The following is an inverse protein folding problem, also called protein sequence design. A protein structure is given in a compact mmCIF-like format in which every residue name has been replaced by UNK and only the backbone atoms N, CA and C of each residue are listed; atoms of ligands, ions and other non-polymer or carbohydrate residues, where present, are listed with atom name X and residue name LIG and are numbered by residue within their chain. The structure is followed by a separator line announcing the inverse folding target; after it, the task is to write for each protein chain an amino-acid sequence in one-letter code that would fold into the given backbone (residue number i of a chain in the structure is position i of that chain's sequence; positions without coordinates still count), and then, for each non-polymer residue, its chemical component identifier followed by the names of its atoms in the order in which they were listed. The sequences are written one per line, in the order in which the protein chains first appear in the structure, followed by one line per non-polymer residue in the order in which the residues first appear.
data_IF_033541392518
#
_entry.id   IF_033541392518
#
_cell.length_a   1.000
_cell.length_b   1.000
_cell.length_c   1.000
_cell.angle_alpha   90.00
_cell.angle_beta   90.00
_cell.angle_gamma   90.00
#
_symmetry.space_group_name_H-M   'P 1'
#
loop_
_entity.id
_entity.type
_entity.pdbx_description
1 polymer ?
#
# COMPACT_ATOMS: atom_id res chain seq x y z
N UNK A 1 -29.70 7.84 -9.23
CA UNK A 1 -28.29 8.10 -9.09
C UNK A 1 -28.51 9.94 -8.81
N UNK A 2 -29.14 10.42 -9.84
CA UNK A 2 -29.22 11.84 -10.19
C UNK A 2 -30.26 12.56 -8.32
N UNK A 3 -31.07 11.69 -7.68
CA UNK A 3 -31.65 11.90 -6.56
C UNK A 3 -30.99 12.03 -5.58
N UNK A 4 -30.29 11.51 -5.75
CA UNK A 4 -28.90 11.79 -4.42
C UNK A 4 -28.13 13.04 -3.97
N UNK A 5 -27.89 13.55 -5.53
CA UNK A 5 -27.52 14.88 -5.26
C UNK A 5 -27.80 16.22 -6.17
N UNK A 6 -29.19 16.08 -5.30
CA UNK A 6 -30.31 17.72 -6.37
C UNK A 6 -30.65 18.24 -4.55
N UNK A 7 -30.75 19.54 -4.94
CA UNK A 7 -30.87 19.89 -3.31
C UNK A 7 -32.50 20.21 -3.75
N UNK A 8 -33.23 19.63 -2.91
CA UNK A 8 -34.66 19.80 -2.86
C UNK A 8 -35.37 21.40 -2.73
N UNK A 9 -36.23 21.69 -4.22
CA UNK A 9 -36.66 23.36 -4.20
C UNK A 9 -37.47 23.62 -2.67
N UNK A 10 -38.04 22.39 -1.80
CA UNK A 10 -39.03 22.63 -0.89
C UNK A 10 -38.45 22.42 0.47
N UNK A 11 -36.73 22.55 0.75
CA UNK A 11 -36.02 22.48 1.60
C UNK A 11 -36.26 23.66 2.77
N UNK A 12 -36.37 23.86 3.97
CA UNK A 12 -36.72 24.85 4.89
C UNK A 12 -35.20 25.69 4.64
N UNK A 13 -35.35 27.26 3.84
CA UNK A 13 -34.14 27.65 4.03
C UNK A 13 -33.00 27.93 2.66
N UNK A 14 -33.30 27.34 1.87
CA UNK A 14 -32.88 27.49 0.36
C UNK A 14 -33.46 28.02 -0.68
N UNK A 15 -32.58 29.11 -0.87
CA UNK A 15 -33.18 29.72 -2.36
C UNK A 15 -33.49 29.07 -3.56
N UNK A 16 -34.68 28.85 -3.70
CA UNK A 16 -35.03 28.18 -5.35
C UNK A 16 -34.62 28.21 -6.20
N UNK A 17 -33.84 29.40 -5.92
CA UNK A 17 -33.17 29.94 -7.62
C UNK A 17 -31.39 29.13 -7.53
N UNK A 18 -31.22 29.36 -6.05
CA UNK A 18 -30.04 28.70 -6.37
C UNK A 18 -30.03 27.54 -6.30
N UNK A 19 -30.81 26.71 -5.58
CA UNK A 19 -31.46 24.91 -5.57
C UNK A 19 -31.60 24.53 -7.05
N UNK A 20 -32.27 25.40 -7.91
CA UNK A 20 -32.26 25.16 -9.46
C UNK A 20 -30.84 25.51 -10.21
N UNK A 21 -29.94 26.39 -9.93
CA UNK A 21 -28.77 26.43 -10.91
C UNK A 21 -27.81 25.49 -9.87
N UNK A 22 -28.03 24.78 -8.68
CA UNK A 22 -27.06 24.05 -8.28
C UNK A 22 -27.12 22.47 -9.17
N UNK A 23 -28.71 21.98 -9.16
CA UNK A 23 -29.57 21.16 -9.93
C UNK A 23 -28.88 21.05 -10.88
N UNK A 24 -29.41 21.98 -12.05
CA UNK A 24 -28.67 21.97 -13.38
C UNK A 24 -27.08 22.21 -13.25
N UNK A 25 -25.92 22.39 -13.15
CA UNK A 25 -24.64 22.35 -12.89
C UNK A 25 -24.46 20.47 -12.19
N UNK A 26 -25.15 20.15 -11.43
CA UNK A 26 -24.66 18.99 -10.78
C UNK A 26 -25.31 17.90 -11.99
N UNK A 27 -26.46 18.20 -12.88
CA UNK A 27 -26.74 17.58 -13.91
C UNK A 27 -25.75 17.52 -15.32
N UNK A 28 -24.99 18.44 -15.35
CA UNK A 28 -24.33 18.65 -16.50
C UNK A 28 -22.88 18.13 -16.27
N UNK A 29 -22.52 18.26 -14.55
CA UNK A 29 -21.88 17.07 -14.39
C UNK A 29 -21.75 15.93 -14.73
N UNK A 30 -22.93 15.17 -14.00
CA UNK A 30 -22.77 14.03 -14.10
C UNK A 30 -23.01 12.99 -15.00
N UNK A 31 -23.80 13.84 -16.77
CA UNK A 31 -24.14 13.61 -17.61
C UNK A 31 -22.92 14.02 -18.34
N UNK A 32 -21.64 14.34 -18.39
CA UNK A 32 -20.52 14.43 -18.72
C UNK A 32 -20.17 13.17 -18.95
N UNK A 33 -19.93 12.79 -20.14
CA UNK A 33 -19.39 11.49 -20.81
C UNK A 33 -18.18 10.69 -20.06
N UNK A 34 -16.57 11.82 -20.03
CA UNK A 34 -15.92 11.06 -19.17
C UNK A 34 -16.27 10.55 -17.80
N UNK A 35 -17.59 11.23 -16.77
CA UNK A 35 -17.80 11.64 -15.79
C UNK A 35 -18.52 9.87 -15.39
N UNK A 36 -19.22 9.75 -16.42
CA UNK A 36 -19.85 8.55 -16.67
C UNK A 36 -18.68 7.10 -17.12
N UNK A 37 -17.91 7.04 -17.57
CA UNK A 37 -16.89 6.71 -18.23
C UNK A 37 -16.09 6.06 -16.47
N UNK A 38 -15.64 6.98 -15.59
CA UNK A 38 -15.32 7.22 -14.70
C UNK A 38 -15.96 5.77 -13.65
N UNK A 39 -17.32 6.45 -13.54
CA UNK A 39 -18.27 5.85 -12.55
C UNK A 39 -18.43 4.50 -13.37
N UNK A 40 -18.13 3.82 -14.70
CA UNK A 40 -18.51 2.77 -15.43
C UNK A 40 -16.79 2.02 -14.81
N UNK A 41 -16.11 2.85 -14.75
CA UNK A 41 -14.41 2.36 -14.11
C UNK A 41 -14.51 1.70 -12.75
N UNK A 42 -15.24 2.98 -12.02
CA UNK A 42 -15.39 2.21 -10.11
C UNK A 42 -15.82 1.30 -10.21
N UNK A 43 -17.63 1.50 -10.79
CA UNK A 43 -18.02 0.14 -10.59
C UNK A 43 -17.56 -1.06 -10.97
N UNK A 44 -16.94 -0.80 -11.68
CA UNK A 44 -16.09 -2.45 -12.55
C UNK A 44 -14.86 -3.25 -11.93
N UNK A 45 -14.24 -1.72 -11.40
CA UNK A 45 -13.45 -2.31 -10.26
C UNK A 45 -14.17 -2.72 -8.81
N UNK A 46 -14.48 -2.26 -8.55
CA UNK A 46 -15.47 -2.66 -6.91
C UNK A 46 -16.79 -3.24 -6.44
N UNK A 47 -17.45 -3.31 -7.96
CA UNK A 47 -18.54 -4.22 -8.57
C UNK A 47 -19.88 -3.86 -6.93
N UNK A 48 -19.44 -3.32 -6.12
CA UNK A 48 -20.35 -2.08 -5.45
C UNK A 48 -21.22 -1.01 -5.42
N UNK A 49 -22.01 -0.68 -5.58
CA UNK A 49 -22.80 0.61 -5.54
C UNK A 49 -22.29 1.83 -4.89
N UNK A 50 -21.97 1.27 -3.18
CA UNK A 50 -21.59 1.89 -1.83
C UNK A 50 -20.15 2.60 -1.94
N UNK A 51 -19.56 1.69 -2.93
CA UNK A 51 -17.92 2.44 -3.21
C UNK A 51 -18.11 3.31 -4.28
N UNK A 52 -19.03 3.79 -4.96
CA UNK A 52 -19.22 4.28 -6.05
C UNK A 52 -19.58 5.71 -5.32
N UNK A 53 -20.42 5.56 -4.40
CA UNK A 53 -21.24 6.25 -3.62
C UNK A 53 -20.42 7.07 -2.68
N UNK A 54 -19.09 6.52 -1.89
CA UNK A 54 -18.36 6.79 -1.05
C UNK A 54 -17.04 7.94 -2.04
N UNK A 55 -16.91 7.22 -3.01
CA UNK A 55 -15.99 8.57 -3.88
C UNK A 55 -16.38 9.63 -4.29
N UNK A 56 -17.65 9.78 -4.45
CA UNK A 56 -18.77 11.50 -4.50
C UNK A 56 -18.99 11.75 -3.12
N UNK A 57 -18.88 11.65 -2.02
CA UNK A 57 -18.78 12.08 -0.96
C UNK A 57 -17.91 12.81 -0.84
N UNK A 58 -16.32 11.91 -1.17
CA UNK A 58 -15.54 13.07 -1.72
C UNK A 58 -15.31 14.28 -2.15
N UNK A 59 -15.97 14.06 -3.62
CA UNK A 59 -15.92 14.85 -4.89
C UNK A 59 -17.01 16.00 -4.22
N UNK A 60 -17.65 15.61 -3.56
CA UNK A 60 -18.74 16.40 -2.71
C UNK A 60 -18.11 17.64 -1.87
N UNK A 61 -17.50 16.85 -0.74
CA UNK A 61 -16.38 18.05 0.11
C UNK A 61 -15.48 19.10 -0.56
N UNK A 62 -15.28 18.86 -2.14
CA UNK A 62 -14.41 19.76 -2.29
C UNK A 62 -15.31 21.33 -2.44
N UNK A 63 -16.67 21.30 -2.40
CA UNK A 63 -17.79 22.54 -2.71
C UNK A 63 -17.37 23.10 -1.54
N UNK A 64 -17.08 24.62 -1.69
CA UNK A 64 -17.02 25.32 -0.73
C UNK A 64 -17.37 26.81 -1.04
N UNK A 65 -17.23 28.02 -0.61
CA UNK A 65 -18.20 29.69 -0.99
C UNK A 65 -17.17 29.41 -2.57
N UNK A 66 -15.89 29.45 -2.30
CA UNK A 66 -15.34 29.54 -3.80
C UNK A 66 -15.76 28.99 -4.90
N UNK A 67 -16.08 27.32 -4.68
CA UNK A 67 -16.24 26.46 -6.12
C UNK A 67 -18.05 26.25 -5.27
N UNK A 68 -18.78 26.44 -5.50
CA UNK A 68 -20.25 26.34 -5.17
C UNK A 68 -21.35 25.38 -5.78
N UNK A 69 -19.91 24.78 -7.04
CA UNK A 69 -20.75 24.21 -7.64
C UNK A 69 -19.70 22.32 -7.80
N UNK A 70 -20.33 21.01 -8.00
CA UNK A 70 -19.68 20.13 -8.49
C UNK A 70 -19.18 20.14 -9.72
N UNK A 71 -18.10 20.00 -10.01
CA UNK A 71 -17.31 20.33 -11.12
C UNK A 71 -16.75 18.76 -11.50
N UNK A 72 -16.72 17.90 -12.63
CA UNK A 72 -16.37 17.04 -13.44
C UNK A 72 -15.01 16.94 -12.99
N UNK A 73 -13.80 17.12 -12.65
CA UNK A 73 -12.73 17.74 -12.31
C UNK A 73 -12.23 16.82 -10.66
N UNK A 74 -13.77 17.19 -10.19
CA UNK A 74 -13.59 16.26 -8.69
C UNK A 74 -13.43 15.26 -8.66
N UNK A 75 -14.06 14.54 -9.45
CA UNK A 75 -14.85 13.23 -9.94
C UNK A 75 -13.98 12.20 -10.15
N UNK A 76 -13.01 13.34 -11.58
CA UNK A 76 -12.11 12.29 -12.38
C UNK A 76 -10.76 12.16 -11.08
N UNK A 77 -10.60 13.01 -10.47
CA UNK A 77 -9.35 13.14 -9.71
C UNK A 77 -9.74 11.62 -8.95
N UNK A 78 -11.09 11.45 -8.38
CA UNK A 78 -11.32 9.90 -7.60
C UNK A 78 -10.33 8.58 -8.41
N UNK A 79 -10.28 8.16 -9.56
CA UNK A 79 -9.87 7.66 -10.61
C UNK A 79 -8.72 7.33 -9.96
N UNK A 80 -7.86 8.65 -9.61
CA UNK A 80 -6.49 8.55 -9.63
C UNK A 80 -6.55 8.24 -8.29
N UNK A 81 -6.99 8.10 -7.48
CA UNK A 81 -6.95 8.21 -5.92
C UNK A 81 -7.43 6.45 -5.73
N UNK A 82 -7.86 5.74 -7.02
CA UNK A 82 -8.33 4.22 -6.65
C UNK A 82 -7.44 3.23 -7.26
N UNK A 83 -6.35 4.15 -8.92
CA UNK A 83 -5.65 3.51 -9.03
C UNK A 83 -4.45 3.56 -8.57
N UNK A 84 -4.42 4.81 -7.63
CA UNK A 84 -2.90 5.00 -5.97
C UNK A 84 -3.01 3.30 -5.62
N UNK A 85 -2.31 2.78 -5.87
CA UNK A 85 -1.62 1.60 -5.17
C UNK A 85 -0.70 2.39 -4.11
N UNK A 86 -1.19 2.52 -2.67
CA UNK A 86 -0.45 3.07 -1.47
C UNK A 86 0.73 2.22 -1.58
N UNK A 87 1.08 0.91 -1.35
CA UNK A 87 2.16 -0.01 -1.12
C UNK A 87 3.33 0.56 -2.43
N UNK A 88 2.47 1.42 -3.07
CA UNK A 88 4.03 2.07 -4.17
C UNK A 88 4.44 3.10 -4.33
N UNK A 89 3.49 4.01 -2.87
CA UNK A 89 4.23 5.02 -2.57
C UNK A 89 5.34 4.66 -1.46
N UNK A 90 4.86 3.86 -0.62
CA UNK A 90 6.33 3.60 0.04
C UNK A 90 7.29 2.83 0.08
N UNK A 91 7.16 2.59 -1.51
CA UNK A 91 8.46 1.52 -2.30
C UNK A 91 9.00 2.78 -2.39
N UNK A 92 8.81 4.46 -2.43
CA UNK A 92 9.53 4.85 -3.34
C UNK A 92 10.09 5.82 -2.38
N UNK A 93 9.68 5.86 -1.12
CA UNK A 93 10.10 6.25 0.27
C UNK A 93 11.29 5.15 0.99
N UNK A 94 11.49 4.54 0.98
CA UNK A 94 12.12 3.44 1.10
C UNK A 94 13.34 3.58 0.85
N UNK A 95 14.32 3.58 2.71
CA UNK A 95 16.22 3.54 2.52
C UNK A 95 16.64 2.40 1.29
N UNK A 96 18.29 3.16 0.84
CA UNK A 96 18.79 1.74 0.35
C UNK A 96 18.63 0.66 0.74
N UNK A 97 18.79 0.28 2.10
CA UNK A 97 19.17 -0.66 2.74
C UNK A 97 17.65 -1.51 2.68
N UNK A 98 16.89 -1.12 2.89
CA UNK A 98 14.96 -1.60 3.03
C UNK A 98 14.99 -1.84 1.34
N UNK A 99 15.77 -1.31 0.60
CA UNK A 99 15.25 -1.34 -1.62
C UNK A 99 16.20 -2.54 -1.61
N UNK A 100 17.16 -3.08 -0.85
CA UNK A 100 18.57 -3.82 -0.97
C UNK A 100 18.04 -5.27 -0.60
N UNK A 101 17.20 -5.03 0.95
CA UNK A 101 16.88 -6.56 0.59
C UNK A 101 15.23 -6.60 -0.04
N UNK A 102 14.27 -5.59 -0.13
CA UNK A 102 13.22 -6.29 -1.32
C UNK A 102 14.17 -6.99 -2.72
N UNK A 103 15.42 -6.32 -3.31
CA UNK A 103 15.44 -7.10 -4.18
C UNK A 103 16.24 -8.36 -3.71
N UNK A 104 17.06 -8.39 -2.81
CA UNK A 104 17.55 -9.62 -2.37
C UNK A 104 16.04 -10.64 -2.22
N UNK A 105 14.77 -10.20 -1.87
CA UNK A 105 13.62 -10.85 -1.77
C UNK A 105 12.92 -11.18 -3.08
N UNK A 106 12.77 -10.58 -4.02
CA UNK A 106 12.83 -10.52 -5.77
C UNK A 106 14.17 -11.85 -5.79
N UNK A 107 15.19 -12.18 -5.76
CA UNK A 107 15.87 -13.21 -6.74
C UNK A 107 15.67 -14.28 -5.49
N UNK A 108 15.30 -14.57 -4.39
CA UNK A 108 14.99 -15.61 -3.65
C UNK A 108 13.48 -15.99 -4.47
N UNK A 109 12.78 -14.81 -4.83
CA UNK A 109 11.45 -15.63 -5.72
C UNK A 109 11.72 -15.96 -6.90
N UNK A 110 12.95 -15.52 -7.82
CA UNK A 110 12.97 -15.80 -9.39
C UNK A 110 13.71 -17.31 -8.93
N UNK A 111 14.57 -17.41 -7.68
CA UNK A 111 14.88 -19.14 -8.22
C UNK A 111 13.71 -20.21 -7.00
N UNK A 112 12.97 -19.73 -6.92
CA UNK A 112 11.45 -20.82 -6.45
C UNK A 112 10.92 -20.72 -4.95
N UNK A 113 11.62 -19.57 -4.24
CA UNK A 113 11.14 -19.44 -2.68
C UNK A 113 10.25 -18.88 -2.81
N UNK A 114 8.70 -19.43 -2.82
CA UNK A 114 7.66 -18.47 -2.45
C UNK A 114 7.49 -17.89 -0.66
N UNK A 115 8.60 -18.28 -0.01
CA UNK A 115 8.38 -17.82 1.59
C UNK A 115 9.70 -17.89 1.96
N UNK A 116 10.12 -16.73 2.82
CA UNK A 116 11.68 -17.03 2.97
C UNK A 116 11.64 -16.16 5.01
N UNK A 117 12.73 -16.00 5.30
CA UNK A 117 12.95 -15.62 6.51
C UNK A 117 14.27 -14.90 6.39
N UNK A 118 14.78 -14.21 7.69
CA UNK A 118 15.62 -12.73 7.75
C UNK A 118 16.76 -13.46 7.19
N UNK A 119 17.21 -14.79 7.51
CA UNK A 119 18.94 -15.13 7.14
C UNK A 119 18.85 -15.65 5.97
N UNK A 120 17.50 -16.31 5.26
CA UNK A 120 17.78 -16.36 4.08
C UNK A 120 18.06 -14.95 3.09
N UNK A 121 17.33 -14.02 3.33
CA UNK A 121 17.31 -12.78 2.37
C UNK A 121 18.37 -12.03 3.17
N UNK A 122 19.14 -12.17 3.98
CA UNK A 122 20.69 -11.42 4.40
C UNK A 122 21.78 -12.28 3.86
N UNK A 123 21.74 -13.81 3.87
CA UNK A 123 22.46 -14.15 3.00
C UNK A 123 22.52 -13.78 1.50
N UNK A 124 21.40 -13.94 0.80
CA UNK A 124 21.35 -13.18 -0.51
C UNK A 124 21.89 -12.27 -1.00
N UNK A 125 21.37 -10.77 0.00
CA UNK A 125 22.26 -9.52 0.08
C UNK A 125 23.30 -9.67 -0.02
N UNK A 126 23.90 -10.36 0.92
CA UNK A 126 25.57 -10.27 1.15
C UNK A 126 25.97 -10.91 -0.08
N UNK A 127 25.35 -12.29 -0.74
CA UNK A 127 25.62 -13.13 -2.07
C UNK A 127 25.79 -11.61 -2.93
N UNK A 128 25.16 -10.66 -2.81
CA UNK A 128 24.67 -9.86 -4.16
C UNK A 128 25.57 -9.05 -3.85
N UNK A 129 25.63 -8.08 -2.70
CA UNK A 129 26.60 -6.90 -2.55
C UNK A 129 27.76 -7.61 -2.77
N UNK A 130 28.35 -8.96 -2.48
CA UNK A 130 29.64 -9.29 -2.62
C UNK A 130 30.13 -9.20 -4.22
N UNK A 131 29.57 -10.01 -4.82
CA UNK A 131 29.32 -9.72 -6.56
C UNK A 131 29.88 -8.69 -7.23
N UNK A 132 29.07 -7.56 -6.65
CA UNK A 132 29.54 -6.09 -7.05
C UNK A 132 30.59 -5.70 -6.63
N UNK A 133 30.63 -5.52 -5.28
CA UNK A 133 32.01 -5.09 -4.71
C UNK A 133 33.15 -5.69 -5.65
N UNK A 134 33.39 -6.79 -5.99
CA UNK A 134 34.59 -7.68 -6.60
C UNK A 134 34.34 -7.16 -7.72
N UNK A 135 33.03 -6.53 -8.94
CA UNK A 135 32.72 -6.54 -10.07
C UNK A 135 33.24 -4.71 -10.22
N UNK A 136 33.20 -3.93 -8.81
CA UNK A 136 33.46 -2.59 -8.96
C UNK A 136 35.29 -2.12 -9.41
N UNK A 137 35.99 -2.73 -9.36
CA UNK A 137 37.53 -2.61 -9.78
C UNK A 137 37.44 -1.83 -10.77
N UNK A 138 36.61 -1.72 -12.22
CA UNK A 138 35.90 -0.69 -12.79
C UNK A 138 35.02 -0.25 -13.33
N UNK A 139 34.40 -0.03 -12.18
CA UNK A 139 33.05 1.31 -12.36
C UNK A 139 32.45 1.61 -11.36
N UNK A 140 32.87 3.08 -10.84
CA UNK A 140 32.98 3.22 -9.71
C UNK A 140 31.78 3.64 -8.84
N UNK A 141 31.39 2.96 -8.27
CA UNK A 141 30.15 2.29 -7.44
C UNK A 141 30.30 1.09 -6.12
N UNK A 142 30.83 1.12 -4.89
CA UNK A 142 30.71 0.48 -4.12
C UNK A 142 29.11 0.10 -3.21
N UNK A 143 29.11 -1.10 -3.28
CA UNK A 143 27.68 -1.28 -2.84
C UNK A 143 28.23 -0.86 -0.88
N UNK A 144 27.59 -0.57 -0.31
CA UNK A 144 27.91 -0.76 1.22
C UNK A 144 27.08 -1.66 2.17
N UNK A 145 28.43 -2.78 2.13
CA UNK A 145 27.47 -3.54 3.73
C UNK A 145 27.28 -3.24 4.92
N UNK A 146 26.17 -3.62 4.86
CA UNK A 146 25.51 -2.44 6.29
C UNK A 146 25.33 -4.33 7.34
N UNK A 147 25.66 -3.94 8.28
CA UNK A 147 25.17 -4.86 9.50
C UNK A 147 24.26 -5.73 9.48
N UNK A 148 24.15 -7.33 10.27
CA UNK A 148 23.06 -7.81 10.53
C UNK A 148 21.86 -6.80 10.95
N UNK A 149 22.52 -6.33 12.37
CA UNK A 149 21.49 -5.30 13.25
C UNK A 149 20.85 -4.29 12.49
N UNK A 150 21.38 -4.07 11.34
CA UNK A 150 20.84 -2.44 10.55
C UNK A 150 19.86 -3.14 9.56
N UNK A 151 20.28 -4.49 9.44
CA UNK A 151 19.38 -5.02 8.04
C UNK A 151 17.96 -5.79 8.65
N UNK A 152 18.27 -6.13 10.02
CA UNK A 152 17.73 -6.99 10.83
C UNK A 152 16.32 -5.62 11.04
N UNK A 153 16.82 -4.52 11.08
CA UNK A 153 15.53 -3.80 11.96
C UNK A 153 14.95 -3.41 10.43
N UNK A 154 15.39 -3.00 9.49
CA UNK A 154 15.28 -2.78 8.22
C UNK A 154 13.84 -3.69 8.03
N UNK A 155 14.37 -5.02 8.26
CA UNK A 155 13.39 -5.91 7.67
C UNK A 155 12.28 -5.95 8.58
N UNK A 156 12.58 -5.77 10.00
CA UNK A 156 11.19 -5.14 10.95
C UNK A 156 10.61 -4.05 10.59
N UNK A 157 11.05 -3.18 10.05
CA UNK A 157 10.16 -2.05 9.48
C UNK A 157 9.54 -2.33 8.01
N UNK A 158 9.99 -3.30 7.33
CA UNK A 158 9.58 -3.85 5.84
C UNK A 158 8.06 -4.61 6.45
N UNK A 159 8.34 -5.12 7.67
CA UNK A 159 6.93 -5.99 7.76
C UNK A 159 6.00 -4.89 8.82
N UNK A 160 6.40 -4.08 9.67
CA UNK A 160 5.51 -2.75 9.91
C UNK A 160 4.72 -2.09 8.70
N UNK A 161 5.31 -1.93 8.02
CA UNK A 161 4.85 -1.29 6.44
C UNK A 161 3.90 -2.23 5.82
N UNK A 162 3.75 -4.05 6.19
CA UNK A 162 3.17 -5.03 5.12
C UNK A 162 3.34 -5.19 3.88
N UNK A 163 4.99 -4.36 3.70
CA UNK A 163 5.69 -5.02 2.31
C UNK A 163 5.51 -6.35 2.22
N UNK A 164 5.90 -7.09 3.51
CA UNK A 164 6.72 -8.41 3.85
C UNK A 164 4.97 -8.84 5.10
N UNK A 165 4.88 -9.68 5.09
CA UNK A 165 4.12 -10.27 5.98
C UNK A 165 4.34 -11.96 6.56
N UNK A 166 4.19 -12.07 7.77
CA UNK A 166 4.55 -13.53 8.14
C UNK A 166 3.40 -14.76 7.64
N UNK A 167 4.22 -15.88 7.55
CA UNK A 167 3.65 -17.08 7.21
C UNK A 167 3.12 -18.04 8.42
N UNK A 168 2.00 -17.55 8.79
CA UNK A 168 1.56 -18.38 10.33
C UNK A 168 2.38 -18.24 11.63
N UNK A 169 1.83 -18.55 12.62
CA UNK A 169 2.06 -17.77 13.93
C UNK A 169 3.21 -18.86 14.29
N UNK A 170 4.35 -19.24 15.17
CA UNK A 170 4.59 -19.68 16.32
C UNK A 170 3.92 -19.84 17.50
N UNK A 171 2.70 -20.65 17.26
CA UNK A 171 1.75 -20.85 18.40
C UNK A 171 0.05 -20.90 17.90
N UNK A 172 0.57 -21.88 17.34
CA UNK A 172 -1.11 -22.46 17.61
C UNK A 172 -1.15 -24.35 17.28
N UNK A 173 -1.07 -25.12 17.35
CA UNK A 173 -0.97 -26.04 17.46
C UNK A 173 -2.41 -26.94 16.81
N UNK A 174 -2.40 -27.23 15.83
CA UNK A 174 -3.76 -27.64 15.23
C UNK A 174 -4.56 -27.92 15.73
N UNK A 175 -6.28 -27.49 16.33
CA UNK A 175 -7.28 -27.81 16.26
C UNK A 175 -8.28 -28.30 15.48
N UNK A 176 -8.64 -28.73 14.32
CA UNK A 176 -9.41 -28.23 13.32
C UNK A 176 -11.27 -27.94 13.62
N UNK A 177 -11.74 -27.34 13.20
CA UNK A 177 -12.88 -27.44 12.98
C UNK A 177 -13.27 -26.29 11.76
N UNK A 178 -13.71 -26.63 10.21
CA UNK A 178 -14.55 -25.91 8.99
C UNK A 178 -15.55 -24.95 9.77
N UNK A 179 -15.20 -23.76 9.05
CA UNK A 179 -16.12 -22.34 8.55
C UNK A 179 -16.62 -21.40 9.57
N UNK A 180 -16.89 -19.96 8.94
CA UNK A 180 -17.33 -19.32 9.46
C UNK A 180 -16.60 -17.79 10.25
N UNK A 181 -16.74 -16.78 9.83
CA UNK A 181 -17.11 -15.45 9.82
C UNK A 181 -16.62 -14.90 11.75
N UNK A 182 -15.70 -14.08 11.61
CA UNK A 182 -15.44 -13.29 12.91
C UNK A 182 -16.23 -11.92 12.11
N UNK A 183 -17.60 -11.92 13.05
CA UNK A 183 -18.27 -10.59 13.22
C UNK A 183 -16.50 -9.81 13.87
N UNK A 184 -17.10 -8.54 14.10
CA UNK A 184 -16.74 -7.78 14.66
C UNK A 184 -17.03 -7.31 16.15
N UNK A 185 -16.49 -7.66 16.94
CA UNK A 185 -16.71 -7.63 18.68
C UNK A 185 -15.77 -6.64 19.48
N UNK A 186 -16.29 -5.33 19.58
CA UNK A 186 -15.61 -4.71 20.62
C UNK A 186 -16.27 -5.10 21.70
N UNK A 187 -15.19 -4.45 22.92
CA UNK A 187 -16.19 -4.69 24.10
C UNK A 187 -15.72 -5.67 25.06
N UNK A 188 -14.96 -5.38 25.72
CA UNK A 188 -15.05 -5.33 27.68
C UNK A 188 -13.50 -4.88 28.02
N UNK A 189 -14.13 -3.87 28.40
CA UNK A 189 -12.60 -3.47 29.17
C UNK A 189 -12.37 -4.03 30.74
N UNK A 190 -11.50 -4.30 31.31
CA UNK A 190 -11.09 -4.24 33.03
C UNK A 190 -11.55 -5.23 33.86
N UNK A 191 -10.02 -5.81 34.21
CA UNK A 191 -9.89 -5.88 35.62
C UNK A 191 -8.20 -6.28 35.42
N UNK A 192 -7.21 -5.57 36.05
CA UNK A 192 -6.64 -5.81 37.15
C UNK A 192 -5.10 -6.45 36.61
N UNK A 193 -3.89 -5.97 37.44
CA UNK A 193 -2.77 -6.12 38.15
C UNK A 193 -1.34 -5.90 37.26
N UNK A 194 -0.81 -5.01 37.55
CA UNK A 194 0.56 -5.04 37.10
C UNK A 194 1.42 -6.36 37.17
N UNK A 195 1.41 -6.90 36.25
CA UNK A 195 3.05 -7.48 35.99
C UNK A 195 4.55 -6.45 34.80
N UNK A 196 4.84 -6.07 35.38
CA UNK A 196 6.15 -5.43 34.91
C UNK A 196 6.76 -6.26 34.00
N UNK A 197 6.83 -6.56 33.01
CA UNK A 197 7.32 -7.66 32.00
C UNK A 197 8.64 -6.89 31.39
N UNK A 198 9.55 -7.19 31.95
CA UNK A 198 11.21 -6.79 31.26
C UNK A 198 10.60 -7.53 29.61
N UNK A 199 10.33 -6.66 28.66
CA UNK A 199 10.66 -7.00 27.64
C UNK A 199 11.86 -6.98 26.99
N UNK A 200 12.99 -8.29 27.52
CA UNK A 200 13.57 -8.29 26.70
C UNK A 200 13.38 -8.75 25.12
N UNK A 201 13.83 -8.58 24.49
CA UNK A 201 13.72 -8.79 23.21
C UNK A 201 13.82 -10.66 22.57
N UNK A 202 13.10 -11.07 22.09
CA UNK A 202 13.29 -12.19 21.46
C UNK A 202 13.38 -12.11 20.19
N UNK A 203 14.34 -11.86 20.05
CA UNK A 203 14.83 -11.22 18.85
C UNK A 203 15.24 -12.78 17.70
N UNK A 204 15.68 -13.65 18.59
CA UNK A 204 16.12 -15.18 17.95
C UNK A 204 15.35 -15.57 17.06
N UNK A 205 13.41 -15.67 17.75
CA UNK A 205 12.58 -16.34 17.20
C UNK A 205 12.20 -15.38 15.80
N UNK A 206 12.52 -14.07 15.52
CA UNK A 206 11.92 -13.32 14.48
C UNK A 206 13.01 -13.46 13.36
N UNK A 207 14.30 -13.64 13.52
CA UNK A 207 15.47 -13.74 12.16
C UNK A 207 14.76 -14.97 11.18
N UNK A 208 14.51 -16.22 11.97
CA UNK A 208 13.58 -17.35 11.71
C UNK A 208 12.21 -17.37 11.28
N UNK A 209 11.47 -16.49 11.16
CA UNK A 209 9.93 -16.55 11.14
C UNK A 209 10.07 -16.39 9.14
N UNK A 210 9.67 -17.05 9.05
CA UNK A 210 8.86 -17.48 7.59
C UNK A 210 7.56 -16.08 6.97
N UNK A 211 8.23 -15.57 6.04
CA UNK A 211 7.43 -14.23 5.76
C UNK A 211 7.51 -14.54 4.06
N UNK A 212 6.17 -13.56 3.66
CA UNK A 212 5.70 -13.89 2.37
C UNK A 212 6.22 -12.29 1.74
N UNK A 213 6.53 -11.66 0.26
CA UNK A 213 6.37 -10.60 -0.22
C UNK A 213 5.20 -10.65 -0.67
N UNK A 214 4.67 -9.68 -0.01
CA UNK A 214 2.86 -9.24 -0.36
C UNK A 214 3.28 -8.04 -2.16
N UNK A 215 3.92 -7.43 -2.67
CA UNK A 215 4.29 -6.76 -3.77
C UNK A 215 4.57 -7.45 -4.66
N UNK A 216 3.94 -6.88 -5.95
CA UNK A 216 4.32 -7.43 -7.15
C UNK A 216 5.91 -7.02 -7.34
N UNK A 217 6.95 -7.74 -7.95
CA UNK A 217 8.19 -8.07 -8.10
C UNK A 217 8.17 -7.04 -9.82
N UNK A 218 7.28 -6.55 -10.46
CA UNK A 218 7.45 -5.70 -11.36
C UNK A 218 7.18 -3.96 -10.81
N UNK A 219 6.74 -4.24 -9.81
CA UNK A 219 6.88 -2.51 -8.76
C UNK A 219 7.76 -2.19 -8.55
N UNK A 220 8.45 -3.35 -8.02
CA UNK A 220 10.09 -3.62 -7.51
C UNK A 220 11.34 -2.74 -8.34
N UNK A 221 11.13 -3.70 -9.80
CA UNK A 221 11.25 -3.12 -11.03
C UNK A 221 11.76 -2.00 -11.32
N UNK A 222 10.08 -1.90 -11.89
CA UNK A 222 9.66 0.02 -12.08
C UNK A 222 10.43 1.16 -11.07
N UNK A 223 10.30 0.56 -9.71
CA UNK A 223 11.13 1.84 -9.00
C UNK A 223 12.44 1.84 -8.92
N UNK A 224 13.01 0.82 -9.18
CA UNK A 224 14.54 0.90 -9.23
C UNK A 224 15.13 1.46 -10.53
N UNK A 225 14.61 0.98 -11.54
CA UNK A 225 14.51 2.34 -12.80
C UNK A 225 14.35 3.75 -12.72
N UNK A 226 13.25 4.36 -11.53
CA UNK A 226 13.00 5.40 -11.43
C UNK A 226 14.01 6.23 -10.26
N UNK A 227 14.68 5.05 -9.09
CA UNK A 227 15.79 5.57 -8.42
C UNK A 227 17.11 6.23 -8.65
N UNK A 228 17.20 7.32 -8.68
CA UNK A 228 18.91 7.86 -8.86
C UNK A 228 20.27 7.36 -8.13
N UNK A 229 19.14 6.99 -6.90
CA UNK A 229 20.38 6.67 -5.87
C UNK A 229 21.19 4.96 -5.77
N UNK A 230 20.17 4.18 -6.84
CA UNK A 230 20.92 2.94 -6.99
C UNK A 230 21.85 2.32 -8.10
N UNK A 231 22.97 2.06 -7.58
CA UNK A 231 24.47 2.01 -8.32
C UNK A 231 23.65 1.32 -9.61
N UNK A 232 24.32 1.37 -10.95
CA UNK A 232 24.06 0.83 -11.91
C UNK A 232 24.22 -0.33 -12.10
N UNK A 233 25.04 -0.68 -11.31
CA UNK A 233 25.46 -2.24 -11.54
C UNK A 233 24.05 -2.90 -10.75
N UNK A 234 23.19 -2.37 -9.43
CA UNK A 234 22.05 -3.19 -9.11
C UNK A 234 20.95 -3.22 -10.18
N UNK A 235 20.91 -1.90 -10.45
CA UNK A 235 19.89 -1.67 -12.19
C UNK A 235 19.94 -3.25 -12.79
N UNK A 236 20.95 -3.30 -13.51
CA UNK A 236 21.33 -4.00 -14.13
C UNK A 236 20.48 -5.97 -13.80
N UNK A 237 20.84 -6.06 -12.49
CA UNK A 237 20.34 -7.30 -11.98
C UNK A 237 18.86 -7.21 -11.47
N UNK A 238 18.14 -6.20 -11.67
CA UNK A 238 16.87 -6.15 -11.73
C UNK A 238 16.21 -6.60 -12.75
N UNK A 239 16.85 -6.39 -13.85
CA UNK A 239 16.25 -6.98 -15.55
C UNK A 239 16.76 -8.13 -16.13
N UNK A 240 17.72 -9.11 -14.93
CA UNK A 240 18.05 -10.08 -15.27
C UNK A 240 17.36 -11.52 -14.84
#
# INVERSE_FOLDING_TARGET
MFHLFQVAKSDYGIDPIFAEKFNDHTKKCLFDPKVADTFNFMYNIAKDIPTVFKSMVLAVSYINEKSPYLEARHILAQKEVLLNDKKKEYLKELSLLEFYLLIAMKSLLSTGHLVFNFEMVYSEYKSIANRYMVSSSFSGGSIRMYSKQNALKAFEYLSQIELIIPCGSPGTTSSGSNGAVFVNDNIKAITSKKKTRNLVSDSGMKEFQMVRLVIDTFDITKISEERSDLPIAVKRWLCE
#
